data_IF_415331775078
#
_entry.id   IF_415331775078
#
_cell.length_a   1.000
_cell.length_b   1.000
_cell.length_c   1.000
_cell.angle_alpha   90.00
_cell.angle_beta   90.00
_cell.angle_gamma   90.00
#
_symmetry.space_group_name_H-M   'P 1'
#
loop_
_entity.id
_entity.type
_entity.pdbx_description
1 polymer ?
#
# COMPACT_ATOMS: atom_id res chain seq x y z
N UNK A 1 -7.33 -14.15 -9.92
CA UNK A 1 -7.74 -12.45 -9.44
C UNK A 1 -7.44 -11.52 -10.69
N UNK A 2 -8.54 -10.64 -10.78
CA UNK A 2 -8.42 -9.33 -11.41
C UNK A 2 -7.93 -8.13 -10.83
N UNK A 3 -6.88 -7.41 -11.56
CA UNK A 3 -6.14 -6.43 -10.65
C UNK A 3 -6.93 -5.18 -10.98
N UNK A 4 -7.57 -5.30 -10.00
CA UNK A 4 -8.43 -3.70 -9.99
C UNK A 4 -7.33 -2.87 -9.54
N UNK A 5 -7.24 -1.95 -10.39
CA UNK A 5 -6.11 -0.80 -10.18
C UNK A 5 -6.92 0.08 -9.20
N UNK A 6 -7.16 0.15 -7.55
CA UNK A 6 -7.74 0.71 -6.87
C UNK A 6 -7.67 2.30 -6.85
N UNK A 7 -8.01 3.51 -7.46
CA UNK A 7 -7.18 4.75 -8.11
C UNK A 7 -7.21 5.78 -6.37
N UNK A 8 -7.73 5.06 -5.02
CA UNK A 8 -7.28 5.61 -3.68
C UNK A 8 -5.98 5.07 -3.60
N UNK A 9 -5.67 3.64 -3.65
CA UNK A 9 -4.07 3.22 -3.73
C UNK A 9 -3.48 3.49 -4.30
N UNK A 10 -3.46 3.77 -5.57
CA UNK A 10 -2.41 4.60 -6.05
C UNK A 10 -1.89 6.09 -5.39
N UNK A 11 -3.20 6.64 -5.63
CA UNK A 11 -2.96 8.35 -4.86
C UNK A 11 -2.26 8.15 -3.07
N UNK A 12 -2.46 7.16 -2.47
CA UNK A 12 -1.91 6.65 -1.35
C UNK A 12 -0.36 6.42 -1.76
N UNK A 13 -0.09 5.49 -2.42
CA UNK A 13 1.40 5.08 -2.42
C UNK A 13 2.15 6.36 -3.16
N UNK A 14 1.44 7.19 -3.90
CA UNK A 14 2.30 8.15 -4.93
C UNK A 14 2.37 9.44 -3.52
N UNK A 15 1.56 9.59 -2.75
CA UNK A 15 1.51 10.65 -1.54
C UNK A 15 2.44 9.95 -0.45
N UNK A 16 2.79 9.13 -0.20
CA UNK A 16 3.97 8.28 0.82
C UNK A 16 4.72 7.95 0.59
N UNK A 17 4.97 7.54 -1.33
CA UNK A 17 5.82 6.71 -1.62
C UNK A 17 6.37 7.30 -2.80
N UNK A 18 6.52 8.49 -3.41
CA UNK A 18 6.54 9.19 -4.57
C UNK A 18 7.32 7.93 -5.72
N UNK A 19 8.80 7.83 -5.30
CA UNK A 19 10.26 7.12 -5.88
C UNK A 19 9.73 5.80 -5.90
N UNK A 20 8.66 4.82 -5.29
CA UNK A 20 8.47 4.05 -5.80
C UNK A 20 7.80 3.32 -7.15
N UNK A 21 7.19 4.50 -7.98
CA UNK A 21 6.18 3.92 -9.15
C UNK A 21 7.17 3.41 -10.51
N UNK A 22 8.91 3.47 -10.46
CA UNK A 22 9.25 2.57 -11.04
C UNK A 22 9.52 1.53 -10.36
N UNK A 23 9.39 0.77 -9.40
CA UNK A 23 10.37 -0.22 -8.54
C UNK A 23 8.84 -1.19 -8.25
N UNK A 24 7.83 -0.64 -8.07
CA UNK A 24 6.91 -1.83 -7.84
C UNK A 24 6.33 -2.28 -9.14
N UNK A 25 6.68 -3.78 -9.38
CA UNK A 25 5.91 -4.25 -10.46
C UNK A 25 4.59 -4.66 -10.03
N UNK A 26 4.03 -4.70 -9.41
CA UNK A 26 2.46 -4.92 -9.02
C UNK A 26 1.96 -4.73 -7.22
N UNK A 27 1.04 -4.61 -7.43
CA UNK A 27 0.71 -4.69 -5.66
C UNK A 27 -1.18 -4.74 -6.20
N UNK A 28 -1.26 -5.54 -4.58
CA UNK A 28 -3.19 -5.66 -4.40
C UNK A 28 -3.21 -5.00 -3.22
N UNK A 29 -4.91 -4.84 -3.17
CA UNK A 29 -5.23 -4.19 -2.30
C UNK A 29 -6.38 -4.75 -1.32
N UNK A 30 -6.39 -5.15 -0.10
CA UNK A 30 -7.02 -5.67 0.78
C UNK A 30 -7.67 -4.74 2.17
N UNK A 31 -9.08 -4.21 2.06
CA UNK A 31 -9.69 -2.69 2.77
C UNK A 31 -11.23 -3.80 3.31
N UNK A 32 -10.69 -3.35 4.85
CA UNK A 32 -11.89 -3.32 6.40
C UNK A 32 -12.35 -2.35 6.67
N UNK A 33 -12.99 -2.50 6.93
CA UNK A 33 -13.67 -1.26 8.55
C UNK A 33 -12.44 -0.40 9.25
N UNK A 34 -11.24 -1.66 9.32
CA UNK A 34 -10.52 -0.55 10.54
C UNK A 34 -9.03 -0.74 9.03
N UNK A 35 -8.58 -1.33 8.82
CA UNK A 35 -8.12 -1.16 8.05
C UNK A 35 -8.13 -1.17 6.80
N UNK A 36 -6.67 -0.80 5.53
CA UNK A 36 -6.43 -0.71 4.76
C UNK A 36 -5.12 -1.30 4.02
N UNK A 37 -4.89 -2.35 3.51
CA UNK A 37 -3.86 -2.33 3.35
C UNK A 37 -3.05 -2.92 1.76
N UNK A 38 -2.13 -2.30 1.56
CA UNK A 38 -1.85 -2.65 0.12
C UNK A 38 -0.17 -3.59 0.40
N UNK A 39 -0.70 -4.66 -0.38
CA UNK A 39 0.52 -5.75 -0.93
C UNK A 39 1.64 -5.58 -1.59
N UNK A 40 2.37 -5.34 -1.71
CA UNK A 40 3.37 -4.52 -2.43
C UNK A 40 4.71 -5.43 -3.23
N UNK A 41 4.73 -5.78 -4.63
CA UNK A 41 5.65 -7.04 -5.10
C UNK A 41 6.66 -5.81 -5.59
N UNK A 42 7.41 -5.50 -4.70
CA UNK A 42 9.07 -4.79 -4.83
C UNK A 42 9.80 -5.92 -6.30
N UNK A 43 10.71 -5.52 -7.36
CA UNK A 43 11.38 -6.18 -8.05
C UNK A 43 12.05 -6.80 -7.58
N UNK A 44 12.85 -7.79 -8.07
CA UNK A 44 13.65 -8.65 -7.22
C UNK A 44 14.14 -9.04 -6.10
N UNK A 45 12.08 -8.99 -5.51
CA UNK A 45 12.17 -9.63 -3.95
C UNK A 45 11.08 -10.73 -4.38
N UNK A 46 11.78 -11.63 -3.16
CA UNK A 46 11.60 -13.34 -3.08
C UNK A 46 10.20 -13.02 -2.18
N UNK A 47 9.55 -12.15 -1.49
CA UNK A 47 8.49 -11.99 -0.76
C UNK A 47 7.81 -10.46 -0.79
N UNK A 48 6.31 -10.14 -1.18
CA UNK A 48 6.03 -9.34 -1.20
C UNK A 48 5.74 -8.16 0.18
N UNK A 49 5.94 -6.99 0.15
CA UNK A 49 5.89 -5.94 1.46
C UNK A 49 4.28 -5.81 1.47
N UNK A 50 4.14 -5.40 2.87
CA UNK A 50 2.84 -4.77 2.99
C UNK A 50 3.18 -3.20 3.68
N UNK A 51 2.26 -1.87 3.24
CA UNK A 51 1.45 -1.09 4.21
C UNK A 51 0.44 -1.50 4.23
N UNK A 52 0.13 -0.66 5.61
CA UNK A 52 -0.50 -0.76 6.16
C UNK A 52 -1.71 0.41 6.84
N UNK A 53 -2.74 0.59 6.48
CA UNK A 53 -2.96 1.94 7.00
C UNK A 53 -4.69 1.76 8.12
N UNK A 54 -4.01 2.56 9.22
CA UNK A 54 -5.29 2.73 9.94
C UNK A 54 -6.33 3.32 9.97
N UNK A 55 -7.88 3.11 9.89
CA UNK A 55 -9.12 4.23 9.29
C UNK A 55 -9.22 4.67 10.66
N UNK A 56 -9.55 6.24 10.74
CA UNK A 56 -9.95 6.31 11.93
C UNK A 56 -10.97 6.86 11.90
N UNK A 57 -11.91 6.15 12.58
CA UNK A 57 -13.29 5.59 13.02
C UNK A 57 -14.20 7.39 12.61
N UNK A 58 -13.89 8.40 13.35
CA UNK A 58 -14.14 9.77 12.97
C UNK A 58 -14.19 10.43 12.14
N UNK A 59 -13.33 10.06 11.22
CA UNK A 59 -12.74 11.16 10.17
C UNK A 59 -12.71 10.60 8.38
N UNK A 60 -12.66 9.36 9.09
CA UNK A 60 -12.64 8.31 7.56
C UNK A 60 -11.38 8.40 7.27
N UNK A 61 -10.82 8.99 7.84
CA UNK A 61 -8.69 9.26 7.10
C UNK A 61 -8.20 8.07 7.73
N UNK A 62 -7.18 8.24 6.02
CA UNK A 62 -6.08 6.64 6.38
C UNK A 62 -5.14 7.31 7.31
N UNK A 63 -4.24 6.77 7.96
CA UNK A 63 -3.06 6.42 8.75
C UNK A 63 -2.07 5.80 8.67
N UNK A 64 -1.32 6.29 8.08
CA UNK A 64 0.13 5.19 7.91
C UNK A 64 0.50 4.57 9.20
N UNK A 65 0.40 3.17 9.42
CA UNK A 65 0.86 2.25 10.82
C UNK A 65 2.23 1.54 10.48
N UNK A 66 2.46 0.49 9.37
CA UNK A 66 3.25 0.37 8.77
C UNK A 66 3.53 0.22 7.80
N UNK A 67 5.24 0.95 6.75
CA UNK A 67 5.66 1.05 6.33
C UNK A 67 6.28 -0.04 5.08
N UNK A 68 6.93 0.60 4.04
CA UNK A 68 7.60 -0.87 3.45
C UNK A 68 8.69 -0.95 4.16
N UNK A 69 9.46 -2.05 4.84
CA UNK A 69 10.40 -2.30 5.35
C UNK A 69 11.54 -1.67 4.83
N UNK A 70 11.67 -1.06 6.09
CA UNK A 70 13.97 -0.12 5.47
C UNK A 70 14.86 -0.98 5.31
N UNK A 71 15.23 -1.68 3.64
CA UNK A 71 15.90 -2.73 3.54
C UNK A 71 17.19 -1.63 3.13
N UNK A 72 17.89 -1.20 4.00
CA UNK A 72 19.01 -0.95 3.28
C UNK A 72 20.24 -1.72 2.29
#
# INVERSE_FOLDING_TARGET
MKSVKNKCAIALLDHYFPELSADLSGYNVAENNYFFSVRVWIKNEIYPDYIIFEKCDVSGELYLIKSLSNRC
#
